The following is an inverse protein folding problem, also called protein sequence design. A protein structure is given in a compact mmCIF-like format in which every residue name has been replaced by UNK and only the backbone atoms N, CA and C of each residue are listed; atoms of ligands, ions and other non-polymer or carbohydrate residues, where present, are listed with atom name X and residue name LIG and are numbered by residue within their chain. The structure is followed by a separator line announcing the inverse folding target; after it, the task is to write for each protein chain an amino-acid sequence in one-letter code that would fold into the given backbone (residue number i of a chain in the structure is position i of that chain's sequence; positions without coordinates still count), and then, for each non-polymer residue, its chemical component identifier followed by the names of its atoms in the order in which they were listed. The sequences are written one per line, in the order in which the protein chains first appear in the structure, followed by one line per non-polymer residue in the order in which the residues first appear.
data_IF_402559736278
#
_entry.id   IF_402559736278
#
_cell.length_a   1.000
_cell.length_b   1.000
_cell.length_c   1.000
_cell.angle_alpha   90.00
_cell.angle_beta   90.00
_cell.angle_gamma   90.00
#
_symmetry.space_group_name_H-M   'P 1'
#
loop_
_entity.id
_entity.type
_entity.pdbx_description
1 polymer ?
#
# COMPACT_ATOMS: atom_id res chain seq x y z
N UNK A 1 11.12 8.13 25.12
CA UNK A 1 9.93 9.20 25.40
C UNK A 1 11.01 10.00 26.40
N UNK A 2 11.11 11.54 25.81
CA UNK A 2 12.15 12.45 26.38
C UNK A 2 11.19 13.14 27.02
N UNK A 3 11.94 13.33 28.55
CA UNK A 3 11.66 14.81 29.06
C UNK A 3 12.40 15.74 28.66
N UNK A 4 12.36 17.01 28.27
CA UNK A 4 13.59 17.98 27.48
C UNK A 4 13.50 19.09 28.92
N UNK A 5 14.98 19.17 28.50
CA UNK A 5 14.95 20.95 29.56
C UNK A 5 15.95 21.37 28.35
N UNK A 6 15.41 22.68 28.00
CA UNK A 6 15.55 23.42 26.91
C UNK A 6 15.71 22.72 25.87
N UNK A 7 14.96 22.07 25.00
CA UNK A 7 15.41 21.29 23.94
C UNK A 7 16.17 19.78 23.93
N UNK A 8 17.01 19.80 25.09
CA UNK A 8 17.77 18.69 25.64
C UNK A 8 16.87 17.53 25.99
N UNK A 9 17.35 16.22 25.40
CA UNK A 9 16.52 14.79 26.06
C UNK A 9 17.91 14.90 27.42
N UNK A 10 16.67 15.03 28.61
CA UNK A 10 17.00 14.28 29.56
C UNK A 10 16.50 12.84 30.56
N UNK A 11 17.49 12.39 30.78
CA UNK A 11 17.85 10.81 31.08
C UNK A 11 17.10 10.80 32.44
N UNK A 12 16.25 9.53 32.51
CA UNK A 12 15.24 9.63 33.76
C UNK A 12 15.86 9.10 35.17
N UNK A 13 15.83 9.98 36.59
CA UNK A 13 16.91 9.56 37.22
C UNK A 13 18.29 9.39 37.25
N UNK A 14 19.09 10.41 36.26
CA UNK A 14 20.46 11.08 36.33
C UNK A 14 20.05 12.21 36.70
N UNK A 15 20.83 13.03 37.63
CA UNK A 15 21.18 14.61 37.34
C UNK A 15 21.70 15.12 36.62
N UNK A 16 21.57 16.03 36.24
CA UNK A 16 21.65 17.07 35.25
C UNK A 16 22.02 18.87 35.28
N UNK A 17 22.54 18.97 34.75
CA UNK A 17 22.99 20.86 35.15
C UNK A 17 22.16 21.34 34.08
N UNK A 18 21.56 22.57 33.93
CA UNK A 18 20.79 22.96 33.19
C UNK A 18 21.82 24.32 32.58
N UNK A 19 21.46 24.94 31.57
CA UNK A 19 21.55 26.23 30.98
C UNK A 19 22.57 27.17 31.44
N UNK A 20 21.40 27.50 32.46
CA UNK A 20 21.93 28.35 33.96
C UNK A 20 22.88 28.17 34.89
N UNK A 21 23.30 27.07 34.60
CA UNK A 21 24.18 26.60 35.17
C UNK A 21 24.16 25.82 37.11
N UNK A 22 22.17 25.86 36.69
CA UNK A 22 21.78 25.18 38.10
C UNK A 22 21.72 23.32 37.83
N UNK A 23 22.39 23.03 39.28
CA UNK A 23 22.26 21.72 39.51
C UNK A 23 20.68 21.31 39.76
N UNK A 24 20.30 19.92 38.73
CA UNK A 24 19.01 19.42 38.94
C UNK A 24 19.50 18.10 39.91
N UNK A 25 19.12 17.98 40.78
CA UNK A 25 19.32 16.07 41.57
C UNK A 25 18.48 14.95 40.36
N UNK A 26 18.64 14.30 40.80
CA UNK A 26 18.52 12.38 40.19
C UNK A 26 17.25 12.62 40.41
N UNK A 27 16.43 12.84 41.39
CA UNK A 27 15.33 13.16 42.20
C UNK A 27 14.30 14.02 41.12
N UNK A 28 14.78 14.61 40.23
CA UNK A 28 14.16 15.91 39.58
C UNK A 28 12.55 15.64 39.19
N UNK A 29 12.63 13.69 38.90
CA UNK A 29 11.32 13.50 38.60
C UNK A 29 10.27 13.32 39.30
N UNK A 30 10.33 13.60 40.37
CA UNK A 30 9.20 13.47 41.54
C UNK A 30 8.79 15.17 41.52
N UNK A 31 9.20 16.04 41.06
CA UNK A 31 8.83 17.26 41.09
C UNK A 31 7.59 17.03 40.77
N UNK A 32 6.25 17.85 41.42
CA UNK A 32 5.03 17.99 40.57
C UNK A 32 5.46 18.86 39.27
N UNK A 33 4.53 18.73 38.34
CA UNK A 33 4.28 18.76 36.79
C UNK A 33 4.58 20.32 36.40
N UNK A 34 3.93 21.30 37.81
CA UNK A 34 3.76 22.66 38.16
C UNK A 34 5.61 23.36 38.42
N UNK A 35 6.36 22.20 38.97
CA UNK A 35 7.49 22.60 39.55
C UNK A 35 8.39 22.03 38.33
N UNK A 36 8.58 21.18 37.40
CA UNK A 36 8.81 21.17 36.79
C UNK A 36 8.75 21.87 35.17
N UNK A 37 7.82 22.51 34.99
CA UNK A 37 7.03 23.18 34.30
C UNK A 37 7.96 24.57 34.72
N UNK A 38 8.32 25.49 36.04
CA UNK A 38 8.41 26.62 36.26
C UNK A 38 10.31 26.17 36.08
N UNK A 39 11.07 25.29 36.17
CA UNK A 39 12.30 24.89 36.01
C UNK A 39 12.43 24.26 34.34
N UNK A 40 11.54 24.57 33.39
CA UNK A 40 11.86 24.41 31.83
C UNK A 40 12.10 23.39 31.72
N UNK A 41 11.53 22.06 32.58
CA UNK A 41 11.47 20.63 32.37
C UNK A 41 10.06 20.20 31.61
N UNK A 42 10.00 20.29 30.63
CA UNK A 42 9.05 19.82 29.92
C UNK A 42 8.78 18.17 29.25
N UNK A 43 7.43 17.45 29.07
CA UNK A 43 7.54 15.86 28.42
C UNK A 43 6.53 17.07 27.20
N UNK A 44 7.59 15.88 26.16
CA UNK A 44 7.14 16.16 24.84
C UNK A 44 6.95 14.89 24.48
N UNK A 45 5.24 14.79 24.07
CA UNK A 45 4.82 13.42 23.65
C UNK A 45 5.48 13.17 22.34
N UNK A 46 5.50 11.63 22.00
CA UNK A 46 5.85 11.52 20.77
C UNK A 46 5.00 11.62 19.62
N UNK A 47 5.52 11.92 18.55
CA UNK A 47 4.29 12.31 17.45
C UNK A 47 3.60 11.13 17.69
N UNK A 48 2.27 11.41 16.87
CA UNK A 48 1.45 10.50 17.23
C UNK A 48 2.26 9.54 16.27
N UNK A 49 1.91 7.58 16.28
CA UNK A 49 2.51 7.10 15.42
C UNK A 49 1.15 7.02 13.93
N UNK A 50 2.16 7.57 12.77
CA UNK A 50 1.17 8.06 11.36
C UNK A 50 0.23 6.59 11.69
N UNK A 51 -0.97 6.40 11.26
CA UNK A 51 -1.85 5.59 11.23
C UNK A 51 -1.22 4.35 9.63
N UNK A 52 -1.45 3.62 9.97
CA UNK A 52 -0.88 2.57 8.87
C UNK A 52 -2.11 2.97 7.40
N UNK A 53 -0.87 2.05 6.02
CA UNK A 53 -2.01 2.63 5.49
C UNK A 53 -1.78 1.29 3.94
N UNK A 54 -2.53 0.78 3.48
CA UNK A 54 -2.57 -0.14 2.29
C UNK A 54 -1.72 0.33 1.24
N UNK A 55 -0.39 -0.47 1.05
CA UNK A 55 0.65 -0.83 0.03
C UNK A 55 0.36 -1.22 -1.02
N UNK A 56 -1.09 -2.22 -1.14
CA UNK A 56 -1.55 -2.09 -2.15
C UNK A 56 -2.02 -0.67 -3.62
N UNK A 57 -2.34 0.33 -2.28
CA UNK A 57 -2.93 1.09 -3.15
C UNK A 57 -1.83 2.83 -2.84
N UNK A 58 -0.86 2.15 -2.29
CA UNK A 58 0.05 3.88 -1.64
C UNK A 58 1.27 3.52 -1.77
N UNK A 59 2.58 4.11 -1.84
CA UNK A 59 3.21 3.92 -2.10
C UNK A 59 4.42 4.56 -0.56
N UNK A 60 3.65 5.60 0.12
CA UNK A 60 4.35 6.27 0.98
C UNK A 60 3.41 7.39 1.29
N UNK A 61 4.10 8.23 2.40
CA UNK A 61 3.11 9.62 2.72
C UNK A 61 4.38 10.54 2.22
N UNK A 62 3.15 12.14 2.19
CA UNK A 62 4.44 13.32 2.19
C UNK A 62 4.62 13.52 3.25
N UNK A 63 5.61 14.43 3.41
CA UNK A 63 6.15 15.11 5.32
C UNK A 63 4.61 16.04 5.53
N UNK A 64 3.47 16.13 5.29
CA UNK A 64 2.13 16.64 5.28
C UNK A 64 1.69 15.50 5.82
N UNK A 65 2.03 14.31 6.02
CA UNK A 65 0.92 13.43 6.03
C UNK A 65 0.19 12.74 5.14
N UNK A 66 0.15 13.36 4.20
CA UNK A 66 -0.82 13.02 2.71
C UNK A 66 -0.11 11.91 2.01
N UNK A 67 -1.19 10.73 1.81
CA UNK A 67 -1.02 9.13 1.17
C UNK A 67 -0.43 9.93 -0.33
N UNK A 68 0.67 9.04 -0.60
CA UNK A 68 1.70 9.46 -2.31
C UNK A 68 0.64 7.70 -2.66
N UNK A 69 -0.63 7.63 -3.76
CA UNK A 69 -1.11 6.73 -3.85
C UNK A 69 -0.19 6.61 -5.28
N UNK A 70 0.19 5.00 -5.53
CA UNK A 70 0.01 4.36 -7.01
C UNK A 70 -0.01 4.80 -7.95
N UNK A 71 -0.13 5.02 -9.44
CA UNK A 71 -0.11 4.80 -10.26
C UNK A 71 -1.40 4.37 -10.47
N UNK A 72 -3.05 4.30 -11.31
CA UNK A 72 -4.09 3.93 -11.89
C UNK A 72 -3.67 3.21 -13.34
N UNK A 73 -2.73 3.94 -14.31
CA UNK A 73 -2.51 4.22 -15.31
C UNK A 73 -0.92 3.30 -15.58
N UNK A 74 -0.42 2.40 -16.31
CA UNK A 74 1.13 2.21 -16.92
C UNK A 74 1.79 3.36 -16.78
N UNK A 75 3.17 3.40 -16.76
CA UNK A 75 4.19 4.31 -16.77
C UNK A 75 5.02 4.39 -17.50
N UNK A 76 5.12 4.44 -18.60
CA UNK A 76 6.58 4.50 -19.58
C UNK A 76 7.66 4.71 -19.14
N UNK A 77 8.56 3.86 -18.87
CA UNK A 77 9.67 4.10 -18.47
C UNK A 77 10.78 5.03 -19.20
N UNK A 78 11.23 6.54 -19.12
CA UNK A 78 12.08 7.22 -19.19
C UNK A 78 13.31 7.59 -18.53
N UNK A 79 14.90 7.73 -19.14
CA UNK A 79 16.24 8.03 -18.52
C UNK A 79 15.97 9.67 -18.14
N UNK A 80 16.53 10.28 -17.56
CA UNK A 80 16.72 11.72 -17.21
C UNK A 80 16.87 12.42 -18.10
N UNK A 81 16.63 12.24 -19.07
CA UNK A 81 16.90 13.03 -20.90
C UNK A 81 15.99 13.33 -20.89
N UNK A 82 14.18 12.22 -20.58
CA UNK A 82 13.13 12.04 -21.35
C UNK A 82 13.14 10.35 -22.47
N UNK A 83 14.42 10.21 -22.69
CA UNK A 83 14.43 8.81 -23.70
C UNK A 83 13.72 7.48 -23.49
N UNK A 84 13.08 6.92 -23.96
CA UNK A 84 12.68 5.58 -23.77
C UNK A 84 13.14 4.71 -23.51
N UNK A 85 13.40 4.17 -21.88
CA UNK A 85 14.05 3.00 -21.68
C UNK A 85 13.70 1.59 -22.04
N UNK A 86 14.53 1.13 -23.08
CA UNK A 86 14.12 -0.37 -23.85
C UNK A 86 15.07 -1.08 -22.63
N UNK A 87 13.73 -2.35 -22.89
CA UNK A 87 14.32 -3.97 -22.42
C UNK A 87 15.51 -4.17 -23.60
N UNK A 88 16.89 -4.72 -23.34
CA UNK A 88 17.64 -5.13 -24.04
C UNK A 88 17.13 -7.09 -24.54
N UNK A 89 16.30 -7.60 -23.68
CA UNK A 89 16.20 -8.59 -24.73
C UNK A 89 15.01 -8.63 -25.30
N UNK A 90 13.64 -7.91 -25.19
CA UNK A 90 12.51 -7.82 -25.35
C UNK A 90 12.15 -7.10 -26.45
N UNK A 91 13.43 -5.89 -26.88
CA UNK A 91 13.64 -4.98 -27.48
C UNK A 91 12.22 -3.78 -27.46
N UNK A 92 11.70 -3.86 -26.11
CA UNK A 92 10.19 -3.23 -26.33
C UNK A 92 10.27 -2.05 -24.81
N UNK A 93 10.14 -0.76 -24.41
CA UNK A 93 10.46 0.26 -23.84
C UNK A 93 9.53 -0.73 -22.46
N UNK A 94 10.35 -0.37 -21.60
CA UNK A 94 9.94 -0.75 -20.29
C UNK A 94 8.74 0.23 -19.14
N UNK A 95 8.06 -0.38 -18.90
CA UNK A 95 6.77 -0.32 -18.53
C UNK A 95 6.45 -0.70 -17.22
N UNK A 96 6.32 0.31 -16.29
CA UNK A 96 6.27 -0.19 -14.89
C UNK A 96 4.21 -0.35 -14.79
N UNK A 97 3.77 -1.20 -14.75
CA UNK A 97 2.26 -1.44 -14.62
C UNK A 97 1.77 -0.75 -13.45
N UNK A 98 0.46 -0.09 -13.88
CA UNK A 98 -0.15 0.78 -13.16
C UNK A 98 -1.41 -0.04 -12.22
N UNK A 99 -2.05 0.00 -11.20
CA UNK A 99 -2.89 -0.73 -10.62
C UNK A 99 -4.05 -1.38 -11.10
N UNK A 100 -4.72 -0.38 -12.42
CA UNK A 100 -5.75 -1.39 -13.28
C UNK A 100 -5.24 -2.55 -14.16
N UNK A 101 -3.84 -2.80 -14.59
CA UNK A 101 -3.14 -3.48 -15.32
C UNK A 101 -3.11 -4.91 -14.35
N UNK A 102 -2.19 -4.43 -12.93
CA UNK A 102 -2.17 -5.33 -12.34
C UNK A 102 -3.54 -6.16 -11.73
N UNK A 103 -4.80 -5.59 -11.43
CA UNK A 103 -5.92 -5.70 -10.81
C UNK A 103 -6.69 -6.68 -12.15
N UNK A 104 -6.39 -6.32 -13.24
CA UNK A 104 -7.36 -7.03 -14.39
C UNK A 104 -6.26 -8.23 -14.66
N UNK A 105 -5.03 -8.13 -14.39
CA UNK A 105 -4.30 -9.65 -14.99
C UNK A 105 -4.42 -10.65 -13.69
N UNK A 106 -4.67 -9.88 -12.56
CA UNK A 106 -5.26 -10.75 -11.19
C UNK A 106 -6.63 -11.12 -11.07
N UNK A 107 -7.63 -10.63 -11.56
CA UNK A 107 -9.17 -11.04 -12.54
C UNK A 107 -8.96 -12.37 -13.02
N UNK A 108 -8.46 -11.60 -14.24
CA UNK A 108 -8.18 -13.05 -15.66
C UNK A 108 -7.81 -14.00 -14.62
N UNK A 109 -6.29 -13.94 -13.79
CA UNK A 109 -5.78 -15.02 -13.61
C UNK A 109 -6.62 -15.84 -12.12
N UNK A 110 -7.50 -15.10 -11.51
CA UNK A 110 -8.61 -15.97 -10.54
C UNK A 110 -9.58 -16.65 -11.59
N UNK A 111 -10.26 -15.83 -12.31
CA UNK A 111 -11.23 -16.11 -13.51
C UNK A 111 -10.00 -17.88 -14.04
N UNK A 112 -9.08 -17.84 -14.46
CA UNK A 112 -8.82 -19.15 -15.30
C UNK A 112 -8.78 -19.85 -14.43
N UNK A 113 -8.16 -19.84 -13.39
CA UNK A 113 -7.78 -20.76 -12.23
C UNK A 113 -9.48 -21.59 -11.23
N UNK A 114 -10.18 -20.81 -11.36
CA UNK A 114 -11.89 -21.17 -11.49
C UNK A 114 -12.00 -22.06 -12.44
N UNK A 115 -11.91 -22.03 -13.71
CA UNK A 115 -11.95 -22.45 -14.79
C UNK A 115 -11.20 -23.69 -15.01
N UNK A 116 -10.33 -23.99 -14.98
CA UNK A 116 -9.34 -25.06 -15.12
C UNK A 116 -9.80 -26.55 -14.65
N UNK A 117 -10.50 -26.47 -13.52
CA UNK A 117 -10.92 -27.76 -12.82
C UNK A 117 -12.04 -28.42 -13.80
N UNK A 118 -12.53 -27.57 -14.80
CA UNK A 118 -13.93 -28.04 -15.89
C UNK A 118 -13.20 -27.68 -17.41
N UNK A 119 -12.05 -27.49 -17.29
CA UNK A 119 -11.51 -27.49 -18.64
C UNK A 119 -11.69 -28.75 -20.02
N UNK A 120 -11.43 -29.58 -18.84
CA UNK A 120 -11.49 -31.29 -19.44
C UNK A 120 -12.67 -31.38 -19.94
N UNK A 121 -14.15 -30.65 -19.85
CA UNK A 121 -15.33 -31.27 -20.15
C UNK A 121 -14.94 -29.96 -21.75
N UNK A 122 -14.44 -29.61 -22.03
CA UNK A 122 -14.33 -28.52 -23.04
C UNK A 122 -13.32 -28.98 -24.26
N UNK A 123 -12.31 -29.96 -24.14
CA UNK A 123 -11.64 -30.30 -24.27
C UNK A 123 -12.45 -31.61 -24.98
N UNK A 124 -12.69 -32.55 -24.13
CA UNK A 124 -13.60 -33.80 -24.44
C UNK A 124 -14.21 -33.52 -25.28
N UNK A 125 -15.56 -32.54 -25.77
CA UNK A 125 -16.44 -31.69 -26.39
C UNK A 125 -15.56 -31.67 -27.74
N UNK A 126 -14.77 -31.25 -27.76
CA UNK A 126 -13.94 -30.47 -29.03
C UNK A 126 -13.58 -32.63 -29.57
N UNK A 127 -12.75 -33.47 -28.84
CA UNK A 127 -12.52 -34.25 -29.66
C UNK A 127 -13.60 -35.12 -29.67
N UNK A 128 -14.79 -35.23 -28.97
CA UNK A 128 -16.22 -35.72 -29.22
C UNK A 128 -16.98 -35.31 -29.12
N UNK A 129 -17.52 -34.85 -30.70
CA UNK A 129 -18.90 -34.11 -30.16
C UNK A 129 -20.09 -34.29 -30.23
N UNK A 130 -19.64 -35.73 -29.74
CA UNK A 130 -21.18 -37.00 -29.10
C UNK A 130 -21.31 -36.11 -27.69
N UNK A 131 -20.15 -36.20 -27.03
CA UNK A 131 -20.08 -35.99 -25.14
C UNK A 131 -20.86 -34.35 -25.28
N UNK A 132 -21.53 -34.52 -23.93
CA UNK A 132 -22.20 -33.68 -23.28
C UNK A 132 -21.38 -32.63 -22.22
N UNK A 133 -21.57 -31.68 -22.44
CA UNK A 133 -21.13 -30.80 -21.01
C UNK A 133 -22.30 -30.28 -20.29
N UNK A 134 -21.92 -30.91 -18.69
CA UNK A 134 -23.41 -31.15 -17.82
C UNK A 134 -24.09 -29.19 -17.68
N UNK A 135 -25.03 -29.34 -17.79
CA UNK A 135 -25.23 -27.58 -17.45
C UNK A 135 -25.25 -27.27 -16.28
N UNK A 136 -24.91 -27.72 -15.28
CA UNK A 136 -24.44 -26.52 -14.26
C UNK A 136 -22.64 -26.48 -14.47
N UNK A 137 -22.14 -26.91 -14.93
CA UNK A 137 -21.03 -26.97 -15.50
C UNK A 137 -20.75 -26.01 -16.05
N UNK A 138 -21.73 -26.03 -17.24
CA UNK A 138 -21.72 -24.60 -18.61
C UNK A 138 -22.38 -23.21 -17.89
N UNK A 139 -23.14 -23.83 -16.79
CA UNK A 139 -23.56 -22.69 -16.12
C UNK A 139 -22.80 -21.98 -15.18
N UNK A 140 -21.74 -22.82 -14.11
CA UNK A 140 -20.83 -22.51 -13.54
C UNK A 140 -20.04 -21.44 -14.53
N UNK A 141 -19.44 -21.95 -15.32
CA UNK A 141 -18.29 -21.53 -16.20
C UNK A 141 -18.71 -20.33 -16.78
N UNK A 142 -20.06 -19.96 -17.15
CA UNK A 142 -20.79 -18.68 -17.57
C UNK A 142 -20.55 -17.67 -17.00
N UNK A 143 -21.31 -17.75 -15.99
CA UNK A 143 -21.12 -17.06 -14.33
C UNK A 143 -19.69 -16.73 -13.76
N UNK A 144 -18.44 -17.14 -13.87
CA UNK A 144 -17.46 -17.07 -14.04
C UNK A 144 -16.69 -15.85 -14.89
N UNK A 145 -16.90 -16.13 -16.50
CA UNK A 145 -16.74 -15.09 -17.47
C UNK A 145 -17.31 -14.05 -17.27
N UNK A 146 -18.67 -14.28 -16.48
CA UNK A 146 -19.51 -12.90 -16.47
C UNK A 146 -19.08 -12.33 -15.54
N UNK A 147 -18.40 -12.16 -14.46
CA UNK A 147 -18.26 -11.99 -13.10
C UNK A 147 -16.93 -11.36 -13.62
N UNK A 148 -16.02 -11.94 -13.76
CA UNK A 148 -14.92 -11.26 -14.16
C UNK A 148 -14.93 -10.33 -15.55
N UNK A 149 -15.56 -10.53 -16.40
CA UNK A 149 -16.18 -9.22 -17.20
C UNK A 149 -16.29 -7.98 -16.50
N UNK A 150 -17.30 -7.99 -15.27
CA UNK A 150 -17.49 -7.09 -14.81
C UNK A 150 -16.98 -6.39 -13.86
N UNK A 151 -15.67 -7.16 -13.05
CA UNK A 151 -15.24 -6.32 -12.53
C UNK A 151 -14.11 -6.15 -13.00
N UNK A 152 -13.18 -6.48 -14.31
CA UNK A 152 -12.31 -5.48 -15.41
C UNK A 152 -13.38 -4.68 -15.85
N UNK A 153 -14.04 -4.76 -16.10
CA UNK A 153 -15.22 -3.37 -16.65
C UNK A 153 -15.22 -2.29 -15.57
N UNK A 154 -15.16 -2.76 -13.91
CA UNK A 154 -15.11 -1.14 -12.85
C UNK A 154 -14.09 -1.14 -12.66
N UNK A 155 -12.85 -2.08 -13.01
CA UNK A 155 -11.61 -1.44 -12.83
C UNK A 155 -11.14 -0.56 -14.24
N UNK A 156 -11.46 -0.98 -15.15
CA UNK A 156 -11.01 0.00 -16.12
C UNK A 156 -11.90 1.53 -16.26
N UNK A 157 -13.05 1.15 -15.72
CA UNK A 157 -13.78 2.56 -15.59
C UNK A 157 -13.51 3.60 -14.33
N UNK A 158 -12.68 2.66 -13.51
CA UNK A 158 -12.39 3.84 -11.95
C UNK A 158 -11.81 4.91 -12.93
N UNK A 159 -12.33 6.29 -12.30
CA UNK A 159 -11.78 7.58 -12.81
C UNK A 159 -10.74 7.80 -12.29
N UNK A 160 -10.83 7.58 -10.82
CA UNK A 160 -9.74 7.91 -9.56
C UNK A 160 -9.41 6.56 -8.43
N UNK A 161 -8.80 7.54 -7.45
CA UNK A 161 -8.17 6.13 -6.52
C UNK A 161 -9.79 5.71 -5.75
N UNK A 162 -10.66 6.72 -5.26
CA UNK A 162 -11.69 6.41 -4.48
C UNK A 162 -12.45 5.38 -5.58
N UNK A 163 -12.48 5.68 -6.79
CA UNK A 163 -13.29 4.47 -6.90
C UNK A 163 -13.32 3.36 -7.78
N UNK A 164 -11.59 3.01 -7.52
CA UNK A 164 -11.20 1.92 -8.13
C UNK A 164 -11.16 1.20 -6.59
N UNK A 165 -10.89 1.92 -5.69
CA UNK A 165 -10.70 1.31 -3.99
C UNK A 165 -12.52 0.68 -3.71
N UNK A 166 -13.76 1.36 -4.14
CA UNK A 166 -15.20 0.67 -4.12
C UNK A 166 -15.15 -0.48 -4.38
#
# INVERSE_FOLDING_TARGET
MPWKYNGSILKPGKAFVGTDNTKYPAVWMRYSDSEKAARGITWEDPPASEAPYDNRFYHGRQTDGTLIPRSLTDINEVDKDGKAIIDPITNKQLVTKGLKTIHIEQTKQTANDKLVSTDWYITRKAEDSTATIPSDVSTYRAAVRTKSGTIEKAITDAADHAAFMA
#
